data_IF_781546160804
#
_entry.id   IF_781546160804
#
_cell.length_a   1.000
_cell.length_b   1.000
_cell.length_c   1.000
_cell.angle_alpha   90.00
_cell.angle_beta   90.00
_cell.angle_gamma   90.00
#
_symmetry.space_group_name_H-M   'P 1'
#
loop_
_entity.id
_entity.type
_entity.pdbx_description
1 polymer ?
#
# COMPACT_ATOMS: atom_id res chain seq x y z
N UNK A 1 -7.28 -12.54 11.47
CA UNK A 1 -6.22 -11.73 11.47
C UNK A 1 -5.77 -10.37 10.42
N UNK A 2 -5.54 -9.60 12.08
CA UNK A 2 -5.43 -7.90 11.55
C UNK A 2 -3.92 -7.82 10.23
N UNK A 3 -4.49 -7.68 9.24
CA UNK A 3 -3.16 -7.18 8.17
C UNK A 3 -2.02 -6.39 9.12
N UNK A 4 -0.63 -6.39 8.57
CA UNK A 4 0.28 -5.77 8.60
C UNK A 4 0.56 -4.38 7.67
N UNK A 5 -0.16 -4.98 6.62
CA UNK A 5 -0.16 -3.99 5.50
C UNK A 5 -1.32 -4.06 5.14
N UNK A 6 -2.21 -2.49 5.08
CA UNK A 6 -3.60 -2.68 4.81
C UNK A 6 -3.98 -0.71 3.51
N UNK A 7 -4.06 -1.72 2.37
CA UNK A 7 -4.00 -0.14 1.42
C UNK A 7 -5.63 -0.33 0.82
N UNK A 8 -6.28 0.79 1.08
CA UNK A 8 -7.52 0.90 0.50
C UNK A 8 -7.29 2.15 -0.20
N UNK A 9 -8.24 2.00 -1.83
CA UNK A 9 -8.33 2.71 -2.69
C UNK A 9 -7.30 3.56 -3.04
N UNK A 10 -5.98 3.35 -2.89
CA UNK A 10 -4.58 4.35 -3.20
C UNK A 10 -4.38 4.27 -4.54
N UNK A 11 -4.42 5.78 -5.25
CA UNK A 11 -4.27 6.04 -6.28
C UNK A 11 -2.73 7.32 -6.31
N UNK A 12 -2.23 6.97 -7.52
CA UNK A 12 -1.36 7.92 -7.54
C UNK A 12 -1.54 8.73 -8.83
N UNK A 13 -1.45 10.22 -9.02
CA UNK A 13 -1.55 11.15 -10.05
C UNK A 13 0.19 11.61 -10.23
N UNK A 14 0.86 11.93 -11.50
CA UNK A 14 1.96 12.80 -11.36
C UNK A 14 0.96 13.49 -12.53
N UNK A 15 1.46 14.86 -12.70
CA UNK A 15 0.98 15.82 -13.45
C UNK A 15 0.12 15.61 -14.73
N UNK A 16 -1.02 14.58 -14.18
CA UNK A 16 -2.61 14.35 -15.10
C UNK A 16 -2.13 13.16 -15.56
N UNK A 17 -1.00 11.94 -15.16
CA UNK A 17 -1.09 11.00 -15.40
C UNK A 17 -1.02 10.02 -14.41
N UNK A 18 -2.39 8.97 -14.75
CA UNK A 18 -2.99 7.96 -13.55
C UNK A 18 -1.90 6.71 -13.08
N UNK A 19 -0.75 6.70 -12.53
CA UNK A 19 -0.14 5.79 -12.42
C UNK A 19 -0.26 4.66 -11.37
N UNK A 20 -1.10 4.75 -10.42
CA UNK A 20 -1.85 4.41 -9.57
C UNK A 20 -3.65 4.27 -9.18
N UNK A 21 -4.46 3.28 -9.96
CA UNK A 21 -5.73 3.48 -9.64
C UNK A 21 -6.35 2.81 -8.83
N UNK A 22 -7.42 3.85 -7.24
CA UNK A 22 -7.88 2.36 -6.57
C UNK A 22 -7.38 1.06 -6.46
N UNK A 23 -5.92 0.95 -6.08
CA UNK A 23 -5.50 -0.18 -5.72
C UNK A 23 -5.92 -0.59 -4.59
N UNK A 24 -6.38 -1.50 -3.71
CA UNK A 24 -6.58 -2.37 -2.22
C UNK A 24 -5.74 -3.76 -2.67
N UNK A 25 -5.26 -3.61 -0.82
CA UNK A 25 -4.06 -4.42 -0.59
C UNK A 25 -3.93 -5.25 0.52
N UNK A 26 -4.37 -6.50 1.32
CA UNK A 26 -4.03 -6.77 2.48
C UNK A 26 -2.53 -7.60 2.40
N UNK A 27 -1.94 -7.39 3.27
CA UNK A 27 -0.76 -8.40 3.75
C UNK A 27 -0.78 -8.84 4.98
N UNK A 28 -0.94 -9.84 5.41
CA UNK A 28 -0.81 -10.58 6.80
C UNK A 28 0.46 -11.11 7.32
N UNK A 29 0.49 -10.79 8.39
CA UNK A 29 2.12 -11.01 9.11
C UNK A 29 2.53 -12.53 8.85
N UNK A 30 3.73 -12.70 8.32
CA UNK A 30 4.45 -13.77 7.58
C UNK A 30 4.07 -13.97 6.43
N UNK A 31 3.14 -13.33 5.12
CA UNK A 31 2.95 -13.62 4.63
C UNK A 31 3.67 -13.09 3.32
N UNK A 32 4.51 -13.94 2.32
CA UNK A 32 5.21 -13.23 0.83
C UNK A 32 4.44 -13.06 -0.11
N UNK A 33 4.34 -11.77 -0.82
CA UNK A 33 3.45 -11.16 -1.42
C UNK A 33 4.37 -10.42 -2.58
N UNK A 34 4.59 -10.98 -3.91
CA UNK A 34 4.91 -10.50 -5.10
C UNK A 34 3.78 -10.10 -5.79
N UNK A 35 4.66 -8.63 -6.10
CA UNK A 35 3.90 -7.39 -7.16
C UNK A 35 4.38 -7.64 -8.78
N UNK A 36 3.67 -8.58 -9.86
CA UNK A 36 4.29 -8.45 -10.60
C UNK A 36 3.44 -7.62 -12.08
N UNK A 37 4.37 -7.58 -12.85
CA UNK A 37 3.33 -6.66 -14.32
C UNK A 37 4.58 -5.77 -14.93
N UNK A 38 3.75 -5.52 -16.29
CA UNK A 38 4.72 -4.94 -17.47
C UNK A 38 5.91 -3.71 -16.84
N UNK A 39 6.62 -3.02 -17.95
CA UNK A 39 6.85 -1.77 -17.64
C UNK A 39 6.10 -1.03 -17.53
N UNK A 40 5.73 0.06 -16.52
CA UNK A 40 5.03 1.34 -16.54
C UNK A 40 3.84 0.88 -15.75
N UNK A 41 3.76 -0.35 -15.39
CA UNK A 41 2.47 -0.76 -14.99
C UNK A 41 2.63 -0.31 -12.93
N UNK A 42 2.82 0.66 -12.75
CA UNK A 42 2.93 1.29 -11.87
C UNK A 42 3.81 0.61 -10.69
N UNK A 43 4.26 -0.06 -10.34
CA UNK A 43 5.12 -0.99 -9.67
C UNK A 43 5.48 -0.61 -8.15
N UNK A 44 6.77 0.18 -9.51
CA UNK A 44 7.98 1.36 -8.66
C UNK A 44 6.92 2.44 -7.30
N UNK A 45 5.70 2.83 -8.63
CA UNK A 45 4.68 3.92 -7.85
C UNK A 45 4.44 3.23 -6.53
N UNK A 46 3.96 2.25 -6.46
CA UNK A 46 3.45 1.82 -5.59
C UNK A 46 4.38 1.51 -4.28
N UNK A 47 5.48 0.89 -4.39
CA UNK A 47 6.19 0.74 -3.66
C UNK A 47 6.75 2.39 -3.00
N UNK A 48 6.71 2.85 -3.61
CA UNK A 48 7.02 4.77 -3.12
C UNK A 48 5.90 4.97 -2.74
N UNK A 49 4.70 4.77 -2.45
CA UNK A 49 3.56 4.94 -1.84
C UNK A 49 3.79 4.45 -0.70
N UNK A 50 3.73 2.94 -0.40
CA UNK A 50 3.85 2.57 0.87
C UNK A 50 5.24 2.42 1.60
N UNK A 51 6.40 3.10 1.16
CA UNK A 51 7.28 3.33 1.93
C UNK A 51 7.27 4.76 2.14
N UNK A 52 6.29 5.67 1.54
CA UNK A 52 6.48 6.74 2.13
C UNK A 52 7.00 7.70 1.57
N UNK A 53 7.71 7.62 0.41
CA UNK A 53 8.52 8.29 -0.87
C UNK A 53 7.92 9.25 -1.54
N UNK A 54 6.65 9.02 -1.98
CA UNK A 54 5.68 9.53 -2.07
C UNK A 54 3.86 9.45 -1.44
N UNK A 55 3.65 10.42 -1.07
CA UNK A 55 2.37 10.57 -0.83
C UNK A 55 0.95 10.85 -1.92
N UNK A 56 0.32 9.59 -1.32
CA UNK A 56 -0.71 8.81 -2.12
C UNK A 56 -1.55 10.39 -2.80
N UNK A 57 -2.08 10.42 -4.19
CA UNK A 57 -2.95 11.48 -4.60
C UNK A 57 -4.42 11.53 -3.58
N UNK A 58 -4.90 10.08 -3.60
CA UNK A 58 -6.30 9.51 -2.94
C UNK A 58 -5.97 8.07 -2.62
N UNK A 59 -6.62 7.86 -1.19
CA UNK A 59 -6.97 6.50 -0.70
C UNK A 59 -6.20 6.68 0.67
N UNK A 60 -5.77 5.65 1.73
CA UNK A 60 -5.39 4.92 2.52
C UNK A 60 -4.48 4.59 2.46
N UNK A 61 -3.85 4.37 3.76
CA UNK A 61 -2.52 3.06 4.07
C UNK A 61 -2.21 3.06 5.18
N UNK A 62 -2.00 1.92 6.05
CA UNK A 62 -2.33 1.77 7.62
C UNK A 62 -0.72 0.35 7.50
N UNK A 63 0.11 0.72 8.53
CA UNK A 63 1.48 0.09 8.27
C UNK A 63 1.39 -0.38 9.86
N UNK A 64 1.25 -1.31 10.26
CA UNK A 64 1.43 -1.91 11.80
C UNK A 64 3.06 -2.60 12.21
N UNK A 65 3.67 -1.75 13.01
CA UNK A 65 4.87 -2.43 13.31
C UNK A 65 5.11 -3.80 13.82
N UNK A 66 6.32 -4.66 13.24
CA UNK A 66 6.78 -5.86 13.80
C UNK A 66 6.35 -6.06 15.60
N UNK A 67 5.43 -7.01 15.65
CA UNK A 67 5.58 -7.56 16.88
C UNK A 67 5.11 -6.96 17.96
N UNK A 68 4.10 -5.54 17.88
CA UNK A 68 3.59 -5.42 18.26
C UNK A 68 1.36 -5.98 18.24
N UNK A 69 0.92 -6.73 19.20
CA UNK A 69 -0.10 -6.93 18.67
C UNK A 69 -1.37 -5.44 18.93
N UNK A 70 -2.07 -5.34 18.14
CA UNK A 70 -2.97 -3.75 18.59
C UNK A 70 -3.22 -4.00 19.36
N UNK A 71 -3.44 -3.08 20.55
CA UNK A 71 -3.85 -2.89 21.59
C UNK A 71 -5.42 -2.96 21.44
N UNK A 72 -6.39 -3.42 21.59
CA UNK A 72 -7.63 -3.03 21.43
C UNK A 72 -7.88 -2.02 22.07
N UNK A 73 -8.42 -0.87 21.72
CA UNK A 73 -8.95 0.13 21.89
C UNK A 73 -9.92 -0.04 22.79
N UNK A 74 -10.75 -0.20 23.80
CA UNK A 74 -11.53 -0.46 24.86
C UNK A 74 -12.53 0.92 24.63
#
# INVERSE_FOLDING_TARGET
MTPILEVKGLSMDFGGLRALDQLDLDVKEGEIVALIGPNGAGKTTFFNCITGIHPPTEGDMLIAPPGKKKQERV
#
